data_IF_702202423235
#
_entry.id   IF_702202423235
#
_cell.length_a   1.000
_cell.length_b   1.000
_cell.length_c   1.000
_cell.angle_alpha   90.00
_cell.angle_beta   90.00
_cell.angle_gamma   90.00
#
_symmetry.space_group_name_H-M   'P 1'
#
loop_
_entity.id
_entity.type
_entity.pdbx_description
1 polymer ?
#
# COMPACT_ATOMS: atom_id res chain seq x y z
N UNK A 1 29.37 -8.56 0.94
CA UNK A 1 28.47 -7.66 0.32
C UNK A 1 27.55 -8.14 -0.40
N UNK A 2 25.99 -9.11 -0.28
CA UNK A 2 25.38 -9.51 -1.40
C UNK A 2 24.96 -8.22 -2.72
N UNK A 3 25.28 -8.48 -3.83
CA UNK A 3 24.89 -7.58 -5.12
C UNK A 3 23.10 -7.94 -4.65
N UNK A 4 22.46 -6.73 -4.36
CA UNK A 4 21.04 -6.77 -4.74
C UNK A 4 21.03 -6.79 -6.09
N UNK A 5 20.50 -7.88 -7.01
CA UNK A 5 19.62 -7.86 -7.98
C UNK A 5 18.36 -7.52 -8.24
N UNK A 6 18.20 -6.16 -8.40
CA UNK A 6 16.82 -5.45 -8.63
C UNK A 6 16.55 -5.96 -9.85
N UNK A 7 15.77 -7.23 -10.12
CA UNK A 7 14.61 -7.64 -10.77
C UNK A 7 13.29 -6.98 -10.32
N UNK A 8 12.98 -5.68 -11.87
CA UNK A 8 11.68 -5.09 -10.83
C UNK A 8 11.91 -4.44 -9.45
N UNK A 9 10.71 -4.85 -8.96
CA UNK A 9 10.43 -4.10 -7.86
C UNK A 9 10.87 -5.28 -6.28
N UNK A 10 11.28 -6.61 -6.67
CA UNK A 10 11.55 -7.22 -5.56
C UNK A 10 13.05 -7.92 -5.58
N UNK A 11 13.08 -7.45 -4.73
CA UNK A 11 14.80 -8.15 -3.87
C UNK A 11 14.22 -9.18 -3.16
N UNK A 12 15.42 -9.85 -3.64
CA UNK A 12 15.07 -11.38 -2.56
C UNK A 12 16.54 -11.50 -1.95
N UNK A 13 16.63 -11.55 -0.92
CA UNK A 13 17.71 -11.77 0.44
C UNK A 13 17.21 -13.23 0.62
N UNK A 14 19.11 -13.48 1.64
CA UNK A 14 19.10 -15.11 1.77
C UNK A 14 17.68 -15.15 3.23
N UNK A 15 17.19 -13.98 3.64
CA UNK A 15 16.62 -13.80 4.69
C UNK A 15 15.09 -13.60 4.38
N UNK A 16 14.61 -13.30 2.93
CA UNK A 16 13.01 -13.56 2.55
C UNK A 16 13.22 -11.88 1.86
N UNK A 17 12.12 -12.10 1.37
CA UNK A 17 11.57 -11.10 0.20
C UNK A 17 11.06 -9.71 0.89
N UNK A 18 12.14 -8.74 -0.20
CA UNK A 18 11.85 -7.60 0.56
C UNK A 18 11.43 -6.72 -0.77
N UNK A 19 10.22 -5.44 -0.43
CA UNK A 19 9.79 -4.82 -1.87
C UNK A 19 10.77 -3.57 -2.02
N UNK A 20 10.93 -3.56 -2.95
CA UNK A 20 11.98 -1.98 -3.01
C UNK A 20 10.92 -1.46 -3.67
N UNK A 21 10.33 -0.23 -2.81
CA UNK A 21 9.39 1.26 -3.46
C UNK A 21 9.81 1.91 -4.22
N UNK A 22 9.61 2.30 -5.45
CA UNK A 22 9.97 2.71 -6.26
C UNK A 22 9.13 4.24 -6.03
N UNK A 23 9.27 5.26 -6.12
CA UNK A 23 8.52 6.53 -6.22
C UNK A 23 7.41 6.09 -6.73
N UNK A 24 7.52 6.30 -8.09
CA UNK A 24 6.12 5.95 -9.18
C UNK A 24 5.20 4.79 -8.30
N UNK A 25 5.22 3.84 -7.65
CA UNK A 25 4.96 2.92 -6.87
C UNK A 25 3.93 3.38 -6.07
N UNK A 26 4.60 4.68 -5.18
CA UNK A 26 4.16 5.46 -3.73
C UNK A 26 3.26 6.10 -4.41
N UNK A 27 3.46 7.15 -5.44
CA UNK A 27 2.30 7.69 -6.33
C UNK A 27 1.46 6.85 -6.55
N UNK A 28 1.44 5.67 -7.37
CA UNK A 28 0.10 5.16 -7.79
C UNK A 28 -0.73 4.53 -6.47
N UNK A 29 0.00 3.78 -5.23
CA UNK A 29 -0.88 3.49 -4.24
C UNK A 29 -1.93 4.51 -3.47
N UNK A 30 -1.26 5.69 -4.13
CA UNK A 30 -1.74 7.35 -3.29
C UNK A 30 -2.89 7.25 -4.16
N UNK A 31 -2.56 7.51 -5.60
CA UNK A 31 -3.78 7.85 -6.61
C UNK A 31 -4.70 6.53 -6.53
N UNK A 32 -4.67 5.27 -6.08
CA UNK A 32 -5.63 4.34 -6.24
C UNK A 32 -6.38 4.59 -5.00
N UNK A 33 -6.12 5.10 -3.78
CA UNK A 33 -6.45 4.87 -2.77
C UNK A 33 -7.20 5.77 -2.60
N UNK A 34 -7.15 6.81 -3.45
CA UNK A 34 -7.45 8.68 -3.42
C UNK A 34 -9.05 8.65 -4.18
N UNK A 35 -8.99 7.83 -5.28
CA UNK A 35 -9.92 7.23 -6.58
C UNK A 35 -10.61 6.38 -5.53
N UNK A 36 -10.37 5.28 -4.98
CA UNK A 36 -11.35 4.51 -4.12
C UNK A 36 -12.49 5.28 -2.78
N UNK A 37 -11.04 5.87 -1.99
CA UNK A 37 -12.26 7.02 -1.11
C UNK A 37 -12.99 8.48 -2.23
N UNK A 38 -12.42 8.44 -3.14
CA UNK A 38 -13.33 9.57 -3.72
C UNK A 38 -14.80 8.94 -4.05
N UNK A 39 -14.76 7.27 -4.85
CA UNK A 39 -15.66 6.84 -5.52
C UNK A 39 -16.78 6.08 -4.20
N UNK A 40 -16.04 5.89 -3.13
CA UNK A 40 -16.68 5.41 -2.35
C UNK A 40 -18.19 6.17 -1.50
N UNK A 41 -17.20 8.10 -1.29
CA UNK A 41 -18.04 9.20 -1.25
C UNK A 41 -19.34 9.46 -1.98
N UNK A 42 -19.18 8.50 -3.55
CA UNK A 42 -19.96 8.92 -4.65
C UNK A 42 -19.30 10.39 -5.60
N UNK A 43 -18.24 11.00 -5.21
CA UNK A 43 -17.89 11.96 -5.82
C UNK A 43 -17.28 11.53 -7.20
N UNK A 44 -17.37 12.80 -7.80
CA UNK A 44 -16.80 12.45 -9.13
C UNK A 44 -15.12 13.50 -8.99
N UNK A 45 -14.53 13.18 -10.18
CA UNK A 45 -13.65 14.15 -10.00
C UNK A 45 -13.85 15.47 -9.74
N UNK A 46 -14.74 16.00 -10.78
CA UNK A 46 -14.88 17.20 -10.45
C UNK A 46 -15.70 17.97 -9.17
N UNK A 47 -16.62 16.99 -8.88
CA UNK A 47 -17.15 17.31 -7.38
C UNK A 47 -16.17 17.64 -6.67
N UNK A 48 -15.20 16.61 -6.21
CA UNK A 48 -14.06 16.51 -5.23
C UNK A 48 -13.57 17.98 -5.68
N UNK A 49 -12.97 18.42 -6.61
CA UNK A 49 -11.92 19.21 -6.94
C UNK A 49 -12.64 20.74 -6.05
N UNK A 50 -13.91 20.71 -6.61
CA UNK A 50 -15.04 22.22 -6.25
C UNK A 50 -15.64 21.95 -4.37
N UNK A 51 -15.54 20.92 -4.01
CA UNK A 51 -15.74 20.61 -2.66
C UNK A 51 -14.32 20.98 -1.82
N UNK A 52 -13.16 20.64 -2.44
CA UNK A 52 -11.71 20.72 -1.80
C UNK A 52 -11.17 22.29 -2.46
N UNK A 53 -12.02 22.69 -2.94
CA UNK A 53 -11.52 24.49 -3.88
C UNK A 53 -9.88 23.76 -4.48
N UNK A 54 -10.24 22.88 -5.20
CA UNK A 54 -8.45 22.60 -5.99
C UNK A 54 -8.77 22.43 -7.51
N UNK A 55 -7.89 22.79 -7.83
CA UNK A 55 -8.05 22.97 -9.71
C UNK A 55 -8.77 21.11 -10.22
N UNK A 56 -9.29 20.88 -11.10
CA UNK A 56 -9.48 19.35 -11.65
C UNK A 56 -8.47 19.05 -11.87
N UNK A 57 -7.46 19.79 -13.05
CA UNK A 57 -6.65 18.96 -13.38
C UNK A 57 -5.43 18.08 -12.27
N UNK A 58 -5.58 19.40 -11.50
CA UNK A 58 -4.49 18.30 -10.20
C UNK A 58 -5.12 17.36 -9.59
N UNK A 59 -6.51 17.11 -9.43
CA UNK A 59 -6.96 16.03 -9.10
C UNK A 59 -7.10 14.75 -10.36
N UNK A 60 -6.81 15.19 -11.23
CA UNK A 60 -6.86 14.63 -12.48
C UNK A 60 -5.69 13.76 -12.58
N UNK A 61 -4.94 15.22 -12.11
CA UNK A 61 -2.98 14.40 -12.46
C UNK A 61 -2.61 13.69 -10.70
N UNK A 62 -3.31 13.50 -9.63
CA UNK A 62 -3.12 13.05 -9.25
C UNK A 62 -3.15 11.47 -9.30
N UNK A 63 -4.93 11.42 -9.42
CA UNK A 63 -5.09 9.85 -9.97
C UNK A 63 -4.60 9.41 -10.89
N UNK A 64 -3.96 10.23 -12.16
CA UNK A 64 -3.14 9.73 -13.03
C UNK A 64 -1.51 9.29 -12.71
N UNK A 65 -1.55 9.61 -11.82
CA UNK A 65 0.02 9.44 -11.38
C UNK A 65 0.99 10.69 -11.80
N UNK A 66 0.79 11.50 -12.34
CA UNK A 66 1.21 12.57 -12.88
C UNK A 66 1.78 13.51 -12.07
N UNK A 67 1.16 13.81 -11.08
CA UNK A 67 1.63 14.43 -10.19
C UNK A 67 1.61 13.81 -8.19
N UNK A 68 2.53 14.36 -7.40
CA UNK A 68 2.50 14.25 -6.14
C UNK A 68 2.32 15.32 -5.30
N UNK A 69 1.92 14.99 -4.60
CA UNK A 69 1.29 15.78 -3.10
C UNK A 69 1.92 16.26 -2.52
N UNK A 70 1.59 17.58 -1.51
CA UNK A 70 2.74 18.14 -0.79
C UNK A 70 1.69 17.15 0.62
N UNK A 71 2.96 17.53 2.05
CA UNK A 71 2.16 16.85 2.99
C UNK A 71 0.70 17.47 3.42
N UNK A 72 0.50 19.14 3.24
CA UNK A 72 -0.03 19.98 3.80
C UNK A 72 -1.61 19.41 2.73
N UNK A 73 -1.21 19.05 1.25
CA UNK A 73 -2.61 18.33 0.86
C UNK A 73 -2.79 17.01 1.26
N UNK A 74 -2.03 16.52 1.58
CA UNK A 74 -2.61 15.22 2.16
C UNK A 74 -3.19 15.22 3.67
N UNK A 75 -3.17 16.17 4.03
CA UNK A 75 -3.75 16.29 5.27
C UNK A 75 -5.16 16.87 4.83
N UNK A 76 -5.22 17.68 4.40
CA UNK A 76 -6.66 18.10 3.84
C UNK A 76 -7.22 17.00 3.19
N UNK A 77 -6.84 16.18 2.62
CA UNK A 77 -7.68 15.00 1.37
C UNK A 77 -8.19 14.02 3.23
N UNK A 78 -7.04 14.03 4.00
CA UNK A 78 -7.26 13.05 5.30
C UNK A 78 -8.90 13.13 6.38
N UNK A 79 -8.43 15.06 6.27
CA UNK A 79 -9.79 15.85 6.47
C UNK A 79 -11.08 15.35 5.76
N UNK A 80 -10.62 15.60 4.72
CA UNK A 80 -11.93 15.71 3.88
C UNK A 80 -12.52 14.35 3.97
N UNK A 81 -12.15 12.92 3.90
CA UNK A 81 -12.62 11.96 3.73
C UNK A 81 -12.58 11.40 4.95
N UNK A 82 -12.51 11.87 6.06
CA UNK A 82 -12.84 11.25 7.88
C UNK A 82 -11.83 10.35 7.66
N UNK A 83 -10.16 9.77 7.26
CA UNK A 83 -9.36 8.67 7.59
C UNK A 83 -8.56 9.57 7.86
N UNK A 84 -7.57 8.36 8.79
CA UNK A 84 -6.33 8.63 8.57
C UNK A 84 -5.75 9.02 7.99
N UNK A 85 -4.24 9.68 8.11
CA UNK A 85 -3.21 9.87 6.57
C UNK A 85 -2.73 7.68 5.86
N UNK A 86 -2.88 7.44 7.04
CA UNK A 86 -2.47 5.51 6.26
C UNK A 86 -2.85 5.69 5.85
N UNK A 87 -4.56 5.83 5.48
CA UNK A 87 -5.57 5.20 4.55
C UNK A 87 -4.87 5.68 3.02
N UNK A 88 -4.15 6.07 2.71
CA UNK A 88 -3.85 6.53 1.24
C UNK A 88 -2.31 6.06 1.10
N UNK A 89 -1.91 4.86 1.92
CA UNK A 89 -0.98 3.86 1.58
C UNK A 89 -1.46 2.66 1.90
N UNK A 90 -2.42 1.85 1.81
CA UNK A 90 -2.96 0.99 1.86
C UNK A 90 -3.06 0.37 0.69
N UNK A 91 -2.28 -1.00 0.65
CA UNK A 91 -2.07 -1.83 -0.61
C UNK A 91 -3.26 -2.98 -1.01
N UNK A 92 -3.49 -3.44 -1.65
CA UNK A 92 -4.62 -4.72 -2.27
C UNK A 92 -3.61 -5.84 -1.36
N UNK A 93 -3.63 -6.36 -0.13
CA UNK A 93 -3.50 -7.27 0.46
C UNK A 93 -3.41 -6.84 2.44
N UNK A 94 -3.40 -5.74 2.34
CA UNK A 94 -3.25 -4.96 3.30
C UNK A 94 -4.72 -4.24 3.94
N UNK A 95 -5.89 -5.41 4.06
CA UNK A 95 -7.41 -5.29 4.08
C UNK A 95 -7.66 -4.44 5.42
N UNK A 96 -6.74 -3.78 6.19
CA UNK A 96 -6.94 -3.62 7.71
C UNK A 96 -8.77 -2.86 7.42
N UNK A 97 -9.30 -3.51 7.73
CA UNK A 97 -10.05 -2.89 8.54
C UNK A 97 -10.20 -2.91 10.06
N UNK A 98 -9.87 -1.41 10.38
CA UNK A 98 -10.20 -0.63 11.71
C UNK A 98 -8.52 -1.04 12.55
N UNK A 99 -7.41 -0.30 11.93
CA UNK A 99 -5.63 -0.26 12.08
C UNK A 99 -5.38 -1.26 12.93
N UNK A 100 -5.87 -2.82 12.66
CA UNK A 100 -5.46 -3.74 12.84
C UNK A 100 -4.65 -4.13 11.50
N UNK A 101 -3.47 -4.41 11.83
CA UNK A 101 -2.50 -4.69 10.72
C UNK A 101 -3.82 -6.19 10.73
N UNK A 102 -3.13 -6.86 9.61
CA UNK A 102 -4.26 -8.15 9.45
C UNK A 102 -3.77 -9.09 9.65
N UNK A 103 -4.15 -9.21 11.21
CA UNK A 103 -3.42 -10.43 12.37
C UNK A 103 -3.68 -11.95 11.36
N UNK A 104 -4.25 -12.10 10.57
CA UNK A 104 -5.20 -13.11 10.03
C UNK A 104 -3.55 -13.71 9.04
N UNK A 105 -3.45 -12.29 7.64
CA UNK A 105 -2.56 -12.70 6.52
C UNK A 105 -0.76 -12.76 7.71
N UNK A 106 -0.61 -12.32 8.83
CA UNK A 106 0.52 -12.28 9.16
C UNK A 106 0.27 -13.27 10.10
N UNK A 107 -0.39 -13.93 10.61
CA UNK A 107 -0.99 -15.32 12.04
C UNK A 107 -0.58 -16.58 10.39
N UNK A 108 -0.93 -16.45 9.63
CA UNK A 108 -1.52 -17.57 8.28
C UNK A 108 0.15 -17.66 7.66
N UNK A 109 1.20 -16.71 7.41
CA UNK A 109 2.23 -16.47 6.96
C UNK A 109 3.16 -17.33 7.78
N UNK A 110 3.04 -16.75 8.79
CA UNK A 110 3.90 -17.24 10.26
C UNK A 110 3.73 -18.46 10.43
N UNK A 111 2.26 -19.40 10.29
CA UNK A 111 2.14 -20.23 10.66
C UNK A 111 2.20 -21.38 9.34
N UNK A 112 2.54 -21.29 8.01
CA UNK A 112 3.33 -21.60 6.94
C UNK A 112 4.39 -21.80 6.69
N UNK A 113 5.12 -21.21 7.80
CA UNK A 113 6.91 -20.47 7.44
C UNK A 113 7.24 -21.77 8.68
N UNK A 114 6.28 -21.42 10.03
CA UNK A 114 6.94 -23.13 11.12
C UNK A 114 6.72 -24.11 10.69
N UNK A 115 5.53 -24.04 9.80
CA UNK A 115 4.79 -25.91 9.47
C UNK A 115 6.08 -25.87 8.27
N UNK A 116 6.50 -25.29 7.43
CA UNK A 116 7.09 -25.45 6.73
C UNK A 116 8.77 -25.77 7.29
N UNK A 117 8.78 -25.08 8.08
CA UNK A 117 10.22 -25.29 9.09
C UNK A 117 10.59 -26.76 9.99
N UNK A 118 9.35 -27.21 10.98
CA UNK A 118 9.15 -28.24 11.43
C UNK A 118 9.30 -29.43 10.44
N UNK A 119 8.35 -29.26 9.22
CA UNK A 119 8.69 -30.27 8.25
C UNK A 119 10.42 -30.64 7.69
N UNK A 120 10.79 -29.45 7.21
CA UNK A 120 12.27 -29.73 7.32
C UNK A 120 13.10 -30.25 8.11
N UNK A 121 12.88 -29.61 9.40
CA UNK A 121 13.24 -30.21 10.56
C UNK A 121 13.42 -31.82 10.63
N UNK A 122 12.04 -32.52 10.65
CA UNK A 122 11.75 -33.41 10.52
C UNK A 122 12.02 -34.27 9.79
N UNK A 123 12.49 -33.89 8.35
CA UNK A 123 13.24 -34.99 7.51
C UNK A 123 14.92 -35.03 7.55
N UNK A 124 15.39 -34.15 8.56
CA UNK A 124 16.63 -34.30 8.93
C UNK A 124 16.63 -35.47 10.20
N UNK A 125 15.92 -35.74 10.98
CA UNK A 125 15.64 -36.40 12.19
C UNK A 125 14.92 -37.41 11.74
N UNK A 126 14.55 -38.08 10.74
CA UNK A 126 14.12 -39.35 10.21
C UNK A 126 15.43 -40.59 10.11
N UNK A 127 14.75 -41.00 11.24
CA UNK A 127 15.68 -42.57 11.25
C UNK A 127 15.29 -43.67 10.37
#
# INVERSE_FOLDING_TARGET
MLKSQSIGVIKVYASGVVFIMKEMDVRRIFAENLKKLRKQKGLSQLKLSNEMQMAFTFINDIENCKKWVSPETIARFATFFDVPVSSFFITDGENTNNGNFNTDFIVKTISDEVAKTISEVGERFKV
#
